data_IF_562191790372
#
_entry.id   IF_562191790372
#
_cell.length_a   1.000
_cell.length_b   1.000
_cell.length_c   1.000
_cell.angle_alpha   90.00
_cell.angle_beta   90.00
_cell.angle_gamma   90.00
#
_symmetry.space_group_name_H-M   'P 1'
#
loop_
_entity.id
_entity.type
_entity.pdbx_description
1 polymer ?
#
# COMPACT_ATOMS: atom_id res chain seq x y z
N UNK A 1 48.37 31.17 30.07
CA UNK A 1 47.51 32.12 30.02
C UNK A 1 46.01 30.87 30.38
N UNK A 2 44.83 31.58 30.81
CA UNK A 2 44.12 30.44 32.10
C UNK A 2 43.29 29.69 30.83
N UNK A 3 43.37 28.17 31.99
CA UNK A 3 42.15 27.86 32.40
C UNK A 3 40.74 27.61 31.70
N UNK A 4 40.23 26.12 31.70
CA UNK A 4 39.30 25.82 32.67
C UNK A 4 38.92 24.95 32.74
N UNK A 5 38.80 23.42 33.91
CA UNK A 5 38.20 22.45 34.28
C UNK A 5 37.08 22.25 34.86
N UNK A 6 35.97 22.28 34.64
CA UNK A 6 35.11 22.34 35.39
C UNK A 6 34.24 21.11 36.03
N UNK A 7 34.42 20.57 37.24
CA UNK A 7 33.29 19.70 37.95
C UNK A 7 32.53 20.40 38.99
N UNK A 8 31.23 20.02 38.87
CA UNK A 8 30.65 20.62 39.92
C UNK A 8 29.65 19.28 40.01
N UNK A 9 29.72 18.25 40.88
CA UNK A 9 28.92 17.35 42.27
C UNK A 9 27.47 17.81 42.44
N UNK A 10 26.44 16.66 42.72
CA UNK A 10 25.30 16.75 42.82
C UNK A 10 25.60 16.56 44.35
N UNK A 11 24.49 17.72 45.06
CA UNK A 11 24.21 17.61 46.14
C UNK A 11 22.62 17.76 47.10
N UNK A 12 22.09 16.13 47.41
CA UNK A 12 20.98 16.44 47.77
C UNK A 12 20.64 16.78 48.92
N UNK A 13 19.78 17.08 49.34
CA UNK A 13 18.70 17.74 51.20
C UNK A 13 17.46 17.79 51.01
N UNK A 14 16.89 17.30 52.30
CA UNK A 14 15.41 17.14 52.35
C UNK A 14 14.63 18.19 53.31
N UNK A 15 13.77 17.81 54.14
CA UNK A 15 13.00 18.36 55.25
C UNK A 15 11.42 18.40 54.68
N UNK A 16 10.48 17.51 55.50
CA UNK A 16 10.08 17.63 56.77
C UNK A 16 9.08 18.77 56.88
N UNK A 17 7.84 18.83 57.90
CA UNK A 17 7.15 18.71 58.67
C UNK A 17 5.51 18.11 58.67
N UNK A 18 5.08 17.39 59.73
CA UNK A 18 3.38 17.02 59.78
C UNK A 18 2.66 17.75 61.28
N UNK A 19 1.53 17.81 60.93
CA UNK A 19 0.45 17.74 61.94
C UNK A 19 -1.40 17.68 61.58
N UNK A 20 -1.95 17.41 62.21
CA UNK A 20 -2.39 16.52 62.99
C UNK A 20 -4.13 17.18 63.44
N UNK A 21 -5.10 15.79 63.82
CA UNK A 21 -6.10 15.49 64.36
C UNK A 21 -7.44 16.55 64.54
N UNK A 22 -8.32 16.12 63.58
CA UNK A 22 -9.40 16.15 64.99
C UNK A 22 -10.79 15.67 64.50
N UNK A 23 -11.26 14.62 65.10
CA UNK A 23 -12.70 13.65 65.78
C UNK A 23 -14.05 13.78 64.65
N UNK A 24 -14.20 12.74 65.29
CA UNK A 24 -15.75 12.00 64.00
C UNK A 24 -16.83 12.71 63.72
N UNK A 25 -18.00 12.86 63.26
CA UNK A 25 -19.50 12.95 62.84
C UNK A 25 -20.29 11.89 62.18
N UNK A 26 -20.84 11.15 62.72
CA UNK A 26 -21.47 9.63 62.42
C UNK A 26 -22.95 10.82 61.72
N UNK A 27 -22.74 10.47 60.10
CA UNK A 27 -24.12 10.90 59.44
C UNK A 27 -24.58 9.59 58.73
N UNK A 28 -25.78 9.37 58.52
CA UNK A 28 -26.63 8.56 58.71
C UNK A 28 -26.93 7.80 57.24
N UNK A 29 -26.91 6.59 56.90
CA UNK A 29 -27.10 5.72 55.56
C UNK A 29 -28.13 6.39 55.61
N UNK A 30 -28.78 7.12 54.47
CA UNK A 30 -29.89 6.58 52.94
C UNK A 30 -29.73 6.59 51.72
N UNK A 31 -29.43 5.24 51.56
CA UNK A 31 -28.95 4.96 49.82
C UNK A 31 -29.88 5.43 49.53
N UNK A 32 -30.41 6.02 48.67
CA UNK A 32 -30.74 6.12 47.30
C UNK A 32 -30.60 4.92 46.39
N UNK A 33 -31.76 3.90 46.01
CA UNK A 33 -31.73 3.03 44.84
C UNK A 33 -31.23 3.43 43.62
N UNK A 34 -29.83 2.59 43.14
CA UNK A 34 -29.65 3.27 41.86
C UNK A 34 -30.73 2.52 40.60
N UNK A 35 -30.72 3.87 40.22
CA UNK A 35 -31.98 3.53 38.99
C UNK A 35 -30.81 2.52 38.25
N UNK A 36 -31.94 1.23 38.12
CA UNK A 36 -30.77 0.16 36.77
C UNK A 36 -31.58 0.34 35.95
N UNK A 37 -30.78 1.14 35.16
CA UNK A 37 -30.60 1.45 33.85
C UNK A 37 -30.11 0.01 32.96
N UNK A 38 -30.95 -0.69 32.55
CA UNK A 38 -30.70 -1.74 31.71
C UNK A 38 -30.08 -0.91 30.08
N UNK A 39 -28.78 -1.08 30.31
CA UNK A 39 -27.97 -0.34 29.08
C UNK A 39 -28.28 -2.00 27.95
N UNK A 40 -29.30 -1.68 27.28
CA UNK A 40 -29.45 -1.94 26.06
C UNK A 40 -28.11 -2.76 25.40
N UNK A 41 -27.40 -3.75 25.13
CA UNK A 41 -26.69 -3.88 24.69
C UNK A 41 -26.51 -3.40 23.46
N UNK A 42 -25.59 -2.20 22.97
CA UNK A 42 -25.23 -1.55 21.61
C UNK A 42 -25.20 -2.18 20.59
N UNK A 43 -26.00 -2.57 20.47
CA UNK A 43 -26.31 -3.53 18.56
C UNK A 43 -25.41 -2.38 17.76
N UNK A 44 -24.22 -3.22 17.52
CA UNK A 44 -23.35 -2.84 16.69
C UNK A 44 -24.61 -2.79 15.42
N UNK A 45 -24.66 -1.90 14.26
CA UNK A 45 -25.46 -2.56 13.20
C UNK A 45 -24.99 -3.61 12.77
N UNK A 46 -25.14 -4.44 12.04
CA UNK A 46 -24.55 -5.09 10.88
C UNK A 46 -24.39 -4.68 9.82
N UNK A 47 -23.59 -4.34 9.71
CA UNK A 47 -22.90 -3.43 8.32
C UNK A 47 -22.89 -4.49 7.21
N UNK A 48 -24.16 -4.62 6.19
CA UNK A 48 -24.15 -5.31 5.32
C UNK A 48 -22.91 -5.21 4.04
N UNK A 49 -22.18 -5.97 4.57
CA UNK A 49 -20.90 -5.92 3.42
C UNK A 49 -21.16 -5.97 2.50
N UNK A 50 -21.39 -5.42 1.28
CA UNK A 50 -21.73 -5.74 -0.25
C UNK A 50 -20.39 -6.80 -0.60
N UNK A 51 -20.67 -7.81 -1.90
CA UNK A 51 -19.96 -8.67 -2.06
C UNK A 51 -18.67 -7.67 -3.18
N UNK A 52 -17.61 -7.98 -2.95
CA UNK A 52 -16.50 -7.06 -4.43
C UNK A 52 -17.10 -7.59 -5.48
N UNK A 53 -17.50 -6.74 -6.43
CA UNK A 53 -17.39 -6.77 -7.70
C UNK A 53 -16.34 -6.09 -8.51
N UNK A 54 -16.36 -6.44 -9.92
CA UNK A 54 -15.32 -5.75 -10.81
C UNK A 54 -15.89 -4.89 -11.61
N UNK A 55 -15.68 -3.60 -12.39
CA UNK A 55 -15.94 -2.59 -12.88
C UNK A 55 -15.76 -3.29 -14.04
N UNK A 56 -16.96 -3.38 -14.78
CA UNK A 56 -17.56 -4.05 -16.28
C UNK A 56 -16.43 -3.63 -17.35
N UNK A 57 -15.87 -4.48 -18.58
CA UNK A 57 -14.67 -4.24 -19.59
C UNK A 57 -15.14 -2.83 -20.37
N UNK A 58 -16.22 -2.79 -20.87
CA UNK A 58 -17.22 -1.60 -21.46
C UNK A 58 -16.85 -0.25 -20.45
N UNK A 59 -16.82 -0.72 -19.57
CA UNK A 59 -16.68 1.10 -18.49
C UNK A 59 -15.54 1.17 -18.02
N UNK A 60 -14.80 0.07 -18.28
CA UNK A 60 -13.15 0.26 -17.45
C UNK A 60 -12.30 1.29 -18.18
N UNK A 61 -11.84 1.96 -17.01
CA UNK A 61 -10.83 2.73 -17.87
C UNK A 61 -9.72 2.65 -17.60
N UNK A 62 -9.09 2.59 -18.85
CA UNK A 62 -7.64 2.05 -18.83
C UNK A 62 -6.53 2.78 -19.15
N UNK A 63 -5.26 3.05 -18.42
CA UNK A 63 -4.51 4.42 -18.98
C UNK A 63 -3.31 3.05 -19.79
N UNK A 64 -2.84 3.63 -20.39
CA UNK A 64 -1.60 3.06 -21.62
C UNK A 64 -0.77 3.55 -21.72
N UNK A 65 0.50 3.45 -20.97
CA UNK A 65 2.11 3.60 -21.47
C UNK A 65 3.17 3.32 -21.94
N UNK A 66 3.83 3.29 -23.19
CA UNK A 66 5.02 2.90 -22.95
C UNK A 66 6.43 3.80 -22.73
N UNK A 67 6.87 3.73 -21.84
CA UNK A 67 7.96 4.44 -21.16
C UNK A 67 8.93 4.02 -22.07
N UNK A 68 9.76 5.33 -22.46
CA UNK A 68 10.87 5.07 -23.52
C UNK A 68 12.45 4.61 -22.26
N UNK A 69 13.59 3.89 -22.59
CA UNK A 69 14.31 3.73 -21.78
C UNK A 69 15.39 4.40 -21.20
N UNK A 70 15.63 5.01 -19.74
CA UNK A 70 16.37 5.95 -19.07
C UNK A 70 17.47 5.81 -18.78
N UNK A 71 18.85 6.25 -18.97
CA UNK A 71 19.75 5.26 -18.49
C UNK A 71 20.14 4.21 -18.69
N UNK A 72 19.84 3.39 -17.26
CA UNK A 72 20.46 2.00 -17.16
C UNK A 72 18.64 1.52 -16.69
N UNK A 73 17.48 2.12 -17.04
CA UNK A 73 16.21 1.37 -16.64
C UNK A 73 15.96 0.98 -18.34
N UNK A 74 15.76 -0.01 -18.62
CA UNK A 74 14.94 -0.52 -19.45
C UNK A 74 13.76 0.04 -20.24
N UNK A 75 12.84 -0.18 -19.29
CA UNK A 75 11.33 0.21 -19.27
C UNK A 75 10.55 -0.64 -19.97
N UNK A 76 9.49 -0.05 -21.03
CA UNK A 76 8.94 -0.76 -22.03
C UNK A 76 9.57 -1.09 -22.99
N UNK A 77 11.36 -0.87 -23.22
CA UNK A 77 11.64 -1.35 -24.52
C UNK A 77 12.07 -2.44 -24.51
N UNK A 78 12.83 -3.08 -22.90
CA UNK A 78 12.53 -4.79 -23.02
C UNK A 78 11.91 -5.84 -23.42
N UNK A 79 10.23 -5.59 -23.29
CA UNK A 79 9.43 -6.24 -23.74
C UNK A 79 8.74 -5.89 -24.39
N UNK A 80 8.64 -4.30 -25.24
CA UNK A 80 7.34 -3.74 -25.84
C UNK A 80 6.44 -3.45 -25.58
N UNK A 81 6.07 -4.00 -23.56
CA UNK A 81 4.54 -3.60 -23.71
C UNK A 81 4.25 -2.49 -22.83
N UNK A 82 3.29 -2.43 -22.61
CA UNK A 82 2.83 -0.71 -21.84
C UNK A 82 2.35 -0.97 -20.43
N UNK A 83 3.00 -0.42 -19.96
CA UNK A 83 2.24 -0.07 -18.76
C UNK A 83 0.56 -0.13 -18.40
N UNK A 84 0.29 -0.62 -17.69
CA UNK A 84 -1.57 -0.79 -17.69
C UNK A 84 -1.82 -0.50 -16.50
N UNK A 85 -2.85 0.85 -16.21
CA UNK A 85 -3.13 1.12 -14.95
C UNK A 85 -5.18 1.03 -15.35
N UNK A 86 -5.55 -0.14 -14.72
CA UNK A 86 -7.12 -0.04 -14.67
C UNK A 86 -7.05 1.10 -13.57
N UNK A 87 -8.26 1.68 -13.52
CA UNK A 87 -8.94 2.37 -12.63
C UNK A 87 -10.12 1.79 -11.94
N UNK A 88 -10.31 1.74 -10.38
CA UNK A 88 -11.11 1.19 -9.95
C UNK A 88 -12.01 -0.04 -10.61
N UNK A 89 -10.91 -0.83 -10.77
CA UNK A 89 -11.33 -2.25 -11.14
C UNK A 89 -12.31 -3.16 -10.25
N UNK A 90 -12.05 -2.98 -9.34
CA UNK A 90 -12.69 -3.70 -7.74
C UNK A 90 -13.31 -2.58 -7.15
N UNK A 91 -14.30 -2.83 -6.77
CA UNK A 91 -15.63 -1.83 -6.25
C UNK A 91 -16.72 -2.66 -5.79
N UNK A 92 -17.42 -1.95 -4.68
CA UNK A 92 -17.30 -0.52 -4.03
C UNK A 92 -15.35 -0.96 -3.07
N UNK A 93 -15.48 0.54 -3.41
CA UNK A 93 -14.42 0.40 -1.81
C UNK A 93 -14.52 -0.44 -0.58
N UNK A 94 -15.23 -0.08 -0.11
CA UNK A 94 -15.97 -0.45 1.04
C UNK A 94 -15.77 -2.34 1.37
N UNK A 95 -15.45 -3.01 -0.01
CA UNK A 95 -15.45 -4.12 -0.25
C UNK A 95 -14.45 -4.87 -0.81
N UNK A 96 -13.25 -3.66 -0.87
CA UNK A 96 -12.05 -3.76 -1.84
C UNK A 96 -11.21 -4.31 -0.03
N UNK A 97 -10.99 -5.36 -0.11
CA UNK A 97 -10.03 -6.06 1.17
C UNK A 97 -9.27 -6.93 0.80
N UNK A 98 -7.98 -7.41 1.06
CA UNK A 98 -6.29 -8.25 0.84
C UNK A 98 -7.49 -9.81 0.59
N UNK A 99 -7.83 -10.06 1.24
CA UNK A 99 -8.31 -11.52 0.94
C UNK A 99 -9.58 -11.72 0.15
N UNK A 100 -10.17 -10.68 -0.35
CA UNK A 100 -11.51 -10.70 -1.57
C UNK A 100 -10.32 -10.26 -2.87
N UNK A 101 -9.75 -10.05 -2.73
CA UNK A 101 -8.49 -9.68 -4.44
C UNK A 101 -7.95 -10.88 -3.89
N UNK A 102 -6.98 -11.45 -3.32
CA UNK A 102 -6.61 -12.54 -3.50
C UNK A 102 -7.12 -13.97 -3.68
N UNK A 103 -8.58 -13.83 -3.23
CA UNK A 103 -9.68 -14.74 -3.34
C UNK A 103 -9.76 -15.24 -5.13
N UNK A 104 -9.70 -13.74 -5.42
CA UNK A 104 -10.39 -12.99 -6.67
C UNK A 104 -9.12 -13.31 -7.85
N UNK A 105 -7.92 -13.23 -7.41
CA UNK A 105 -6.65 -13.43 -7.96
C UNK A 105 -6.34 -15.01 -8.29
N UNK A 106 -6.99 -15.51 -7.45
CA UNK A 106 -5.98 -17.02 -7.69
C UNK A 106 -7.68 -17.52 -7.82
N UNK A 107 -8.71 -17.12 -8.28
CA UNK A 107 -9.60 -18.02 -8.52
C UNK A 107 -9.25 -17.63 -10.61
N UNK A 108 -9.10 -16.45 -10.51
CA UNK A 108 -8.66 -16.12 -12.11
C UNK A 108 -7.22 -17.59 -12.34
N UNK A 109 -6.64 -16.97 -11.35
CA UNK A 109 -5.18 -18.06 -11.71
C UNK A 109 -4.45 -17.82 -12.83
N UNK A 110 -4.21 -16.71 -13.42
CA UNK A 110 -3.35 -15.82 -14.44
C UNK A 110 -2.13 -15.56 -13.44
N UNK A 111 -1.90 -15.32 -12.21
CA UNK A 111 -1.24 -14.46 -11.47
C UNK A 111 -1.25 -15.13 -9.98
N UNK A 112 0.02 -15.51 -8.90
CA UNK A 112 -0.68 -15.66 -7.66
C UNK A 112 -0.05 -14.74 -6.55
N UNK A 113 -0.93 -14.13 -5.92
CA UNK A 113 -0.18 -13.37 -4.30
C UNK A 113 0.68 -13.42 -4.33
N UNK A 114 1.50 -12.86 -3.45
CA UNK A 114 2.56 -13.26 -2.76
C UNK A 114 2.96 -12.50 -1.68
N UNK A 115 2.62 -11.13 -1.93
CA UNK A 115 2.78 -10.32 -0.32
C UNK A 115 1.32 -8.95 -0.19
N UNK A 116 1.25 -8.86 0.98
CA UNK A 116 0.15 -7.28 1.34
C UNK A 116 1.42 -6.48 2.05
N UNK A 117 1.86 -5.09 0.60
CA UNK A 117 2.57 -4.14 1.46
C UNK A 117 2.51 -2.87 0.46
N UNK A 118 3.09 -1.93 1.20
CA UNK A 118 3.24 -0.93 0.60
C UNK A 118 4.52 -1.38 -1.18
N UNK A 119 4.74 0.36 -1.75
CA UNK A 119 5.49 0.34 -2.37
C UNK A 119 7.10 0.45 -2.15
N UNK A 120 8.08 0.38 -2.61
CA UNK A 120 9.41 0.99 -2.00
C UNK A 120 9.69 2.45 -2.69
N UNK A 121 10.05 3.12 -1.49
CA UNK A 121 10.83 4.45 -2.14
C UNK A 121 11.51 4.62 -2.87
N UNK A 122 12.75 3.51 -3.64
CA UNK A 122 14.01 2.75 -3.94
C UNK A 122 13.45 2.44 -5.62
N UNK A 123 13.72 3.10 -6.49
CA UNK A 123 13.63 2.78 -7.78
C UNK A 123 13.81 1.28 -8.05
N UNK A 124 13.29 0.99 -8.38
CA UNK A 124 13.61 -0.75 -8.87
C UNK A 124 12.66 -1.61 -10.10
N UNK A 125 13.35 -2.54 -10.96
CA UNK A 125 12.41 -3.30 -11.57
C UNK A 125 12.45 -4.50 -11.45
N UNK A 126 12.06 -5.57 -11.99
CA UNK A 126 11.95 -6.91 -11.88
C UNK A 126 12.49 -7.37 -13.61
N UNK A 127 13.47 -8.02 -14.02
CA UNK A 127 14.31 -8.38 -14.61
C UNK A 127 13.55 -10.11 -15.22
N UNK A 128 12.74 -10.50 -14.20
CA UNK A 128 12.53 -12.12 -14.26
C UNK A 128 11.07 -12.37 -14.77
N UNK A 129 9.88 -11.48 -14.26
CA UNK A 129 8.80 -11.46 -14.61
C UNK A 129 8.39 -10.32 -14.59
N UNK A 130 6.99 -10.28 -14.88
CA UNK A 130 5.54 -9.32 -15.02
C UNK A 130 5.00 -9.15 -13.30
N UNK A 131 4.93 -8.14 -13.33
CA UNK A 131 3.87 -7.97 -12.03
C UNK A 131 2.72 -7.17 -11.75
N UNK A 132 1.78 -7.66 -10.99
CA UNK A 132 0.39 -7.27 -10.95
C UNK A 132 0.24 -6.25 -9.41
N UNK A 133 -0.05 -5.77 -9.36
CA UNK A 133 -0.27 -4.88 -7.78
C UNK A 133 -1.70 -4.67 -8.16
N UNK A 134 -2.67 -4.64 -6.81
CA UNK A 134 -4.31 -4.31 -7.00
C UNK A 134 -3.48 -3.26 -5.38
N UNK A 135 -4.20 -2.06 -5.65
CA UNK A 135 -4.55 -1.78 -3.86
C UNK A 135 -5.75 -1.73 -3.63
N UNK A 136 -5.34 -1.98 -2.25
CA UNK A 136 -6.65 -2.70 -1.24
C UNK A 136 -7.26 -1.47 -0.42
N UNK A 137 -5.76 -0.67 0.05
CA UNK A 137 -6.33 -0.07 1.31
C UNK A 137 -5.56 1.57 0.61
N UNK A 138 -5.91 2.84 0.68
CA UNK A 138 -4.83 3.91 1.67
C UNK A 138 -5.05 4.77 0.00
N UNK A 139 -4.04 5.99 -0.94
CA UNK A 139 -3.76 5.87 -1.83
C UNK A 139 -2.35 6.45 -1.71
N UNK A 140 -1.71 6.83 -3.13
CA UNK A 140 -0.61 6.64 -3.15
C UNK A 140 -0.41 7.34 -4.51
N UNK A 141 0.88 8.54 -4.33
CA UNK A 141 1.21 9.11 -5.46
C UNK A 141 2.44 8.02 -5.84
N UNK A 142 2.69 7.35 -7.28
CA UNK A 142 3.61 6.55 -7.84
C UNK A 142 4.09 6.91 -8.71
N UNK A 143 5.90 6.41 -8.84
CA UNK A 143 6.60 6.74 -10.49
C UNK A 143 7.16 5.55 -11.21
N UNK A 144 6.76 5.83 -12.58
CA UNK A 144 7.22 4.50 -13.17
C UNK A 144 8.14 5.34 -14.13
N UNK A 145 9.01 4.59 -14.40
CA UNK A 145 10.19 5.22 -15.66
C UNK A 145 11.63 5.70 -15.30
N UNK A 146 11.49 5.56 -13.83
CA UNK A 146 12.63 6.51 -13.05
C UNK A 146 12.07 7.89 -12.74
N UNK A 147 12.45 8.66 -11.58
CA UNK A 147 12.37 10.32 -10.93
C UNK A 147 12.99 10.91 -11.83
N UNK A 148 14.04 10.65 -12.15
CA UNK A 148 15.08 11.64 -12.96
C UNK A 148 14.39 11.48 -14.61
N UNK A 149 13.74 10.79 -14.94
CA UNK A 149 13.35 10.46 -16.39
C UNK A 149 11.91 11.28 -16.56
N UNK A 150 12.40 12.35 -18.03
CA UNK A 150 11.67 13.34 -18.01
C UNK A 150 9.98 13.02 -18.64
N UNK A 151 10.29 11.97 -19.24
CA UNK A 151 9.04 10.93 -19.60
C UNK A 151 8.38 9.75 -18.72
N UNK A 152 8.88 9.55 -17.65
CA UNK A 152 8.57 8.98 -16.60
C UNK A 152 6.96 9.29 -16.58
N UNK A 153 6.07 8.34 -15.73
CA UNK A 153 4.64 7.79 -15.52
C UNK A 153 4.83 8.59 -14.46
N UNK A 154 4.21 9.63 -13.72
CA UNK A 154 3.46 10.09 -12.60
C UNK A 154 2.01 9.66 -11.97
N UNK A 155 1.40 8.95 -11.11
CA UNK A 155 0.41 8.95 -11.11
C UNK A 155 -0.30 8.76 -9.82
N UNK A 156 -1.63 8.95 -9.43
CA UNK A 156 -2.13 8.53 -8.11
C UNK A 156 -2.81 7.56 -8.24
N UNK A 157 -2.62 6.62 -7.46
CA UNK A 157 -3.30 5.68 -7.18
C UNK A 157 -4.13 5.16 -6.32
N UNK A 158 -5.46 4.55 -6.06
CA UNK A 158 -6.08 3.91 -4.86
C UNK A 158 -6.66 2.98 -4.86
N UNK A 159 -7.33 2.74 -3.72
CA UNK A 159 -8.32 1.38 -3.71
C UNK A 159 -9.20 1.13 -4.59
N UNK A 160 -8.62 -0.44 -5.09
CA UNK A 160 -10.11 -1.00 -6.28
C UNK A 160 -8.33 -0.79 -7.49
N UNK A 161 -7.77 0.10 -7.71
CA UNK A 161 -6.94 0.17 -8.98
C UNK A 161 -6.00 -0.81 -8.65
N UNK A 162 -5.79 -1.21 -10.29
CA UNK A 162 -4.52 -2.25 -10.33
C UNK A 162 -3.92 -1.72 -11.32
N UNK A 163 -2.38 -1.68 -10.83
CA UNK A 163 -1.56 -1.62 -12.10
C UNK A 163 -0.43 -3.10 -12.60
N UNK A 164 -0.55 -3.09 -13.87
CA UNK A 164 0.02 -3.76 -14.34
C UNK A 164 1.57 -4.00 -15.15
N UNK A 165 2.69 -4.25 -14.47
CA UNK A 165 3.97 -3.77 -14.66
C UNK A 165 5.13 -4.64 -15.15
N UNK A 166 5.10 -4.64 -16.72
CA UNK A 166 6.19 -4.99 -18.11
C UNK A 166 7.56 -5.18 -16.78
N UNK A 167 7.73 -6.11 -17.07
CA UNK A 167 9.20 -7.01 -16.79
C UNK A 167 10.19 -5.39 -17.15
N UNK A 168 11.20 -4.85 -16.80
CA UNK A 168 12.18 -3.81 -16.98
C UNK A 168 11.09 -2.54 -16.52
N UNK A 169 10.01 -2.06 -16.33
CA UNK A 169 10.20 -1.09 -16.07
C UNK A 169 10.25 -0.52 -14.61
N UNK A 170 11.34 0.23 -14.23
CA UNK A 170 11.49 1.05 -12.98
C UNK A 170 10.19 1.62 -12.84
N UNK A 171 9.93 1.18 -10.89
CA UNK A 171 8.94 2.07 -10.27
C UNK A 171 9.26 2.23 -8.71
N UNK A 172 8.20 3.36 -8.41
CA UNK A 172 8.35 3.48 -6.44
C UNK A 172 7.48 4.53 -6.00
N UNK A 173 7.94 4.38 -4.78
CA UNK A 173 6.52 4.89 -4.14
C UNK A 173 7.29 6.72 -4.20
N UNK A 174 6.65 7.66 -4.38
CA UNK A 174 6.71 9.04 -4.47
C UNK A 174 6.06 9.64 -2.75
N UNK A 175 5.05 9.63 -2.98
CA UNK A 175 4.14 9.86 -1.56
C UNK A 175 2.79 8.82 -1.07
N UNK A 176 3.10 8.71 0.09
CA UNK A 176 1.97 8.19 0.76
C UNK A 176 0.95 8.98 0.87
N UNK A 177 -0.06 9.45 0.78
CA UNK A 177 -1.00 10.31 0.24
C UNK A 177 -2.39 10.19 1.62
N UNK A 178 -2.02 8.42 2.32
CA UNK A 178 -2.82 8.18 3.28
C UNK A 178 -2.86 8.60 4.65
N UNK A 179 -1.60 9.69 4.69
CA UNK A 179 -1.20 10.13 6.26
C UNK A 179 -1.19 12.00 5.95
N UNK A 180 -2.51 12.09 5.35
CA UNK A 180 -1.68 14.19 5.01
C UNK A 180 -3.38 14.72 5.32
N UNK A 181 -3.88 14.27 6.23
CA UNK A 181 -4.74 15.05 6.35
C UNK A 181 -4.76 15.06 7.91
N UNK A 182 -3.53 16.02 8.74
CA UNK A 182 -3.60 16.46 9.82
C UNK A 182 -5.11 17.16 10.19
N UNK A 183 -5.86 16.85 10.78
CA UNK A 183 -7.54 17.56 11.43
C UNK A 183 -8.37 16.69 11.15
N UNK A 184 -8.57 16.11 10.33
CA UNK A 184 -10.18 15.04 9.76
C UNK A 184 -10.20 13.48 10.95
N UNK A 185 -11.15 13.48 11.66
CA UNK A 185 -11.26 12.67 12.99
C UNK A 185 -12.07 11.77 11.97
N UNK A 186 -11.34 10.49 11.41
CA UNK A 186 -11.62 9.42 10.66
C UNK A 186 -10.28 8.55 10.49
N UNK A 187 -10.45 7.02 10.31
CA UNK A 187 -9.66 6.40 9.66
C UNK A 187 -9.42 6.22 8.73
N UNK A 188 -7.92 7.35 8.51
CA UNK A 188 -7.17 7.23 6.67
C UNK A 188 -6.33 6.03 7.16
N UNK A 189 -6.71 4.76 6.51
CA UNK A 189 -6.03 3.28 6.31
C UNK A 189 -4.95 3.44 5.47
N UNK A 190 -3.57 3.07 5.78
CA UNK A 190 -2.11 2.78 5.32
C UNK A 190 -2.82 2.37 3.92
N UNK A 191 -1.30 3.16 2.92
CA UNK A 191 -1.06 2.72 1.62
C UNK A 191 -0.91 1.10 1.43
N UNK A 192 -1.60 0.36 1.20
CA UNK A 192 -1.18 -1.17 0.67
C UNK A 192 -1.90 -1.89 -0.43
N UNK A 193 -0.86 -2.98 -0.77
CA UNK A 193 -1.16 -3.44 -2.20
C UNK A 193 -0.99 -4.95 -2.05
N UNK A 194 -1.90 -5.39 -2.56
CA UNK A 194 -1.82 -7.14 -3.12
C UNK A 194 -0.18 -7.09 -4.94
N UNK A 195 1.02 -7.73 -4.08
CA UNK A 195 1.36 -7.97 -5.27
C UNK A 195 1.35 -9.20 -5.30
N UNK A 196 1.48 -9.73 -6.78
CA UNK A 196 0.92 -10.80 -7.67
C UNK A 196 2.33 -11.07 -8.76
N UNK A 197 2.23 -12.47 -8.74
CA UNK A 197 3.39 -12.58 -10.59
C UNK A 197 2.53 -13.48 -11.23
N UNK A 198 2.92 -13.60 -12.35
CA UNK A 198 2.55 -14.98 -13.21
C UNK A 198 3.21 -16.22 -12.43
N UNK A 199 2.30 -17.48 -12.81
CA UNK A 199 2.05 -18.67 -12.02
C UNK A 199 3.57 -19.14 -12.14
N UNK A 200 4.62 -19.60 -10.78
CA UNK A 200 5.69 -20.11 -11.24
C UNK A 200 6.88 -19.09 -10.95
N UNK A 201 6.79 -17.94 -11.12
CA UNK A 201 7.84 -17.08 -11.94
C UNK A 201 8.31 -16.15 -10.02
N UNK A 202 9.22 -15.99 -9.99
CA UNK A 202 10.19 -15.10 -8.89
C UNK A 202 10.68 -14.25 -9.31
N UNK A 203 10.38 -13.18 -8.81
CA UNK A 203 10.63 -11.72 -8.83
C UNK A 203 12.17 -11.65 -8.55
N UNK A 204 12.92 -10.58 -8.53
CA UNK A 204 14.37 -10.00 -8.62
C UNK A 204 14.39 -8.90 -8.48
N UNK A 205 15.58 -8.06 -7.54
CA UNK A 205 15.57 -6.68 -7.45
C UNK A 205 16.62 -6.52 -8.22
N UNK A 206 15.88 -5.60 -9.32
CA UNK A 206 17.47 -4.92 -10.61
C UNK A 206 17.11 -3.26 -10.09
N UNK A 207 18.06 -2.48 -10.27
CA UNK A 207 17.98 -1.17 -9.45
C UNK A 207 18.43 -0.12 -10.80
N UNK A 208 18.47 -0.48 -11.86
CA UNK A 208 19.32 0.35 -13.06
C UNK A 208 21.39 0.70 -12.69
N UNK A 209 21.51 -0.54 -12.62
CA UNK A 209 23.20 0.17 -12.28
C UNK A 209 23.92 -1.04 -13.21
N UNK A 210 25.28 -0.30 -13.27
CA UNK A 210 26.35 -1.33 -14.22
C UNK A 210 26.66 -2.83 -13.31
N UNK A 211 26.20 -3.61 -13.72
CA UNK A 211 26.70 -4.73 -13.88
C UNK A 211 25.32 -5.71 -13.95
N UNK A 212 24.38 -5.47 -14.21
CA UNK A 212 22.77 -5.95 -14.25
C UNK A 212 22.35 -5.87 -16.08
N UNK A 213 23.41 -5.75 -16.61
CA UNK A 213 23.33 -6.00 -18.82
C UNK A 213 23.15 -7.02 -18.69
N UNK A 214 23.24 -8.36 -18.27
CA UNK A 214 23.00 -9.46 -18.61
C UNK A 214 21.50 -9.78 -18.49
N UNK A 215 20.76 -9.28 -16.84
CA UNK A 215 19.74 -9.66 -16.52
C UNK A 215 18.81 -8.93 -17.81
N UNK A 216 19.33 -7.62 -17.84
CA UNK A 216 18.20 -6.68 -18.75
C UNK A 216 18.18 -7.26 -20.32
N UNK A 217 19.20 -7.90 -20.66
CA UNK A 217 19.11 -8.33 -22.03
C UNK A 217 18.23 -10.09 -22.03
N UNK A 218 17.91 -10.51 -20.53
CA UNK A 218 16.62 -11.19 -20.30
C UNK A 218 15.48 -11.16 -20.36
N UNK A 219 15.30 -9.63 -20.28
CA UNK A 219 13.38 -9.23 -20.10
C UNK A 219 13.27 -9.54 -21.61
N UNK A 220 13.60 -9.37 -22.90
CA UNK A 220 13.21 -9.85 -24.07
C UNK A 220 12.64 -11.04 -24.21
N UNK A 221 13.24 -12.19 -23.37
CA UNK A 221 12.20 -13.87 -22.98
C UNK A 221 11.51 -13.74 -21.98
N UNK A 222 11.26 -12.51 -21.11
CA UNK A 222 9.88 -12.54 -20.32
C UNK A 222 8.55 -12.80 -21.49
N UNK A 223 8.03 -14.12 -21.35
CA UNK A 223 6.86 -14.32 -22.06
C UNK A 223 5.64 -13.29 -21.40
N UNK A 224 4.70 -12.64 -22.02
CA UNK A 224 3.71 -12.11 -21.74
C UNK A 224 2.61 -12.89 -21.05
N UNK A 225 1.54 -12.42 -20.32
CA UNK A 225 0.09 -12.92 -19.73
C UNK A 225 -0.29 -13.63 -21.14
N UNK A 226 -1.06 -15.12 -20.81
CA UNK A 226 -2.00 -15.63 -21.79
C UNK A 226 -3.08 -15.40 -20.92
N UNK A 227 -3.97 -14.80 -20.28
CA UNK A 227 -4.83 -14.37 -19.35
C UNK A 227 -4.80 -13.38 -19.25
N UNK A 228 -5.93 -12.47 -18.70
CA UNK A 228 -6.23 -11.19 -18.22
C UNK A 228 -5.71 -11.25 -16.26
N UNK A 229 -4.77 -11.05 -15.34
CA UNK A 229 -4.81 -11.20 -13.82
C UNK A 229 -6.32 -10.91 -13.24
N UNK A 230 -7.31 -10.53 -14.24
CA UNK A 230 -8.24 -9.40 -13.36
C UNK A 230 -9.36 -10.12 -13.92
N UNK A 231 -9.39 -10.17 -15.40
CA UNK A 231 -10.77 -10.46 -16.14
C UNK A 231 -10.72 -11.99 -16.63
N UNK A 232 -9.14 -12.54 -16.49
CA UNK A 232 -9.31 -13.84 -16.69
C UNK A 232 -8.80 -13.95 -18.91
N UNK A 233 -9.88 -14.70 -19.12
CA UNK A 233 -9.99 -14.91 -20.52
C UNK A 233 -10.49 -13.85 -21.76
N UNK A 234 -10.37 -12.90 -21.15
CA UNK A 234 -10.61 -11.08 -21.69
C UNK A 234 -10.07 -10.62 -21.02
N UNK A 235 -9.92 -9.18 -21.33
CA UNK A 235 -9.35 -7.89 -20.64
C UNK A 235 -8.33 -6.72 -21.67
N UNK A 236 -7.87 -6.04 -20.70
CA UNK A 236 -6.82 -4.89 -21.10
C UNK A 236 -5.26 -5.88 -21.61
N UNK A 237 -4.93 -6.64 -20.85
CA UNK A 237 -3.69 -7.48 -21.04
C UNK A 237 -3.41 -7.81 -22.38
N UNK A 238 -4.37 -8.59 -22.74
CA UNK A 238 -4.89 -9.77 -24.18
C UNK A 238 -4.83 -8.37 -25.32
N UNK A 239 -5.02 -7.13 -25.14
CA UNK A 239 -4.98 -6.43 -26.47
C UNK A 239 -3.70 -5.36 -26.56
N UNK A 240 -2.61 -5.89 -26.41
CA UNK A 240 -1.67 -4.97 -26.39
C UNK A 240 0.08 -6.24 -26.39
#
# INVERSE_FOLDING_TARGET
>A
MSKFLVTKTLHAGPWYTKSSLSRPQLLLLLNPTPNLHLRLPYHHPLRLTLPMDLTPLPSLRVSKHHIPPYLLLPNSSGTNKPLLIYHSAFHPLSSVSPEAVEAHLRSVGVVVPQWLYTMYNTTHFHSTTHEVLVVVSGKAKLCFGGEDNPERVEVTVGGGDVVVIPAGVGHRLLEDLSSSREGEEGEEEEFEMVGSYPKGKQWDMCYGREGEEEKVKGIAGVEWFGGDPVYGDRGPVLDV
#
